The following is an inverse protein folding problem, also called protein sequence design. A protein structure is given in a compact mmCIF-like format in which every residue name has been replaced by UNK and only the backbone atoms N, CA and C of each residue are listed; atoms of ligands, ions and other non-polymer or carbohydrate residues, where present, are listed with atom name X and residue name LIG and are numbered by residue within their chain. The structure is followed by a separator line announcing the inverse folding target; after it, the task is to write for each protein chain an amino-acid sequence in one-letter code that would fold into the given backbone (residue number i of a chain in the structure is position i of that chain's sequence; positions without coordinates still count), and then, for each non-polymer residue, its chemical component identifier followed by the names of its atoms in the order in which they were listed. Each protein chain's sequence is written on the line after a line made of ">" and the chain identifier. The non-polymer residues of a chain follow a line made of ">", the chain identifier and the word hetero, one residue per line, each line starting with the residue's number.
data_IF_235000791568
#
_entry.id   IF_235000791568
#
_cell.length_a   1.000
_cell.length_b   1.000
_cell.length_c   1.000
_cell.angle_alpha   90.00
_cell.angle_beta   90.00
_cell.angle_gamma   90.00
#
_symmetry.space_group_name_H-M   'P 1'
#
loop_
_entity.id
_entity.type
_entity.pdbx_description
1 polymer ?
#
# COMPACT_ATOMS: atom_id res chain seq x y z
N UNK A 1 -9.08 3.44 0.11
CA UNK A 1 -8.89 3.57 -0.82
C UNK A 1 -8.34 2.47 -2.00
N UNK A 2 -8.36 2.00 -2.99
CA UNK A 2 -8.27 1.11 -3.61
C UNK A 2 -8.54 1.12 -5.57
N UNK A 3 -7.41 1.56 -6.18
CA UNK A 3 -7.39 2.11 -7.11
C UNK A 3 -8.01 1.09 -8.33
N UNK A 4 -9.22 1.05 -9.15
CA UNK A 4 -9.75 0.26 -10.20
C UNK A 4 -9.60 0.52 -11.96
N UNK A 5 -7.97 0.64 -12.31
CA UNK A 5 -7.70 1.04 -13.40
C UNK A 5 -6.12 0.38 -13.92
N UNK A 6 -6.16 -1.09 -14.02
CA UNK A 6 -5.12 -1.60 -15.02
C UNK A 6 -5.63 -2.77 -15.83
N UNK A 7 -6.02 -2.46 -17.18
CA UNK A 7 -6.21 -2.81 -18.20
C UNK A 7 -5.44 -2.26 -19.38
N UNK A 8 -4.91 -2.64 -19.85
CA UNK A 8 -4.06 -3.05 -21.22
C UNK A 8 -5.01 -2.03 -22.50
N UNK A 9 -4.97 -1.61 -23.35
CA UNK A 9 -5.75 -1.51 -24.47
C UNK A 9 -4.51 -2.25 -25.38
N UNK A 10 -5.21 -2.86 -26.39
CA UNK A 10 -4.17 -4.07 -27.54
C UNK A 10 -3.92 -3.02 -28.37
N UNK A 11 -2.93 -3.33 -28.71
CA UNK A 11 -1.94 -2.64 -29.50
C UNK A 11 -2.89 -1.95 -31.02
N UNK A 12 -2.75 -0.56 -31.82
CA UNK A 12 -3.23 -0.35 -33.08
C UNK A 12 -2.12 -1.21 -33.92
N UNK A 13 -2.34 -2.35 -34.91
CA UNK A 13 -1.39 -2.68 -35.95
C UNK A 13 -1.18 -1.50 -36.47
N UNK A 14 -0.19 -1.78 -37.80
CA UNK A 14 1.46 -0.85 -38.08
C UNK A 14 0.00 0.28 -39.42
N UNK A 15 0.10 1.17 -38.62
CA UNK A 15 0.43 2.69 -39.94
C UNK A 15 0.39 3.41 -40.10
N UNK A 16 1.93 3.82 -40.50
CA UNK A 16 2.74 4.62 -40.65
C UNK A 16 4.08 4.20 -41.08
N UNK A 17 4.10 4.33 -42.39
CA UNK A 17 5.17 4.48 -42.75
C UNK A 17 6.05 5.59 -43.50
N UNK A 18 6.97 6.11 -43.16
CA UNK A 18 7.75 7.03 -43.42
C UNK A 18 7.70 7.41 -45.16
N UNK A 19 6.99 8.87 -45.18
CA UNK A 19 7.38 8.84 -46.39
C UNK A 19 8.44 9.95 -47.03
N UNK A 20 8.89 9.86 -47.85
CA UNK A 20 10.64 10.69 -48.26
C UNK A 20 10.14 11.72 -49.10
N UNK A 21 10.11 13.46 -48.79
CA UNK A 21 9.56 13.89 -49.06
C UNK A 21 10.17 13.89 -51.15
N UNK A 22 9.16 13.94 -51.79
CA UNK A 22 9.28 14.52 -53.47
C UNK A 22 9.85 15.59 -53.61
N UNK A 23 10.37 15.75 -54.08
CA UNK A 23 10.88 17.21 -54.75
C UNK A 23 10.36 18.22 -55.82
N UNK A 24 10.23 19.11 -55.54
CA UNK A 24 9.52 19.96 -57.19
C UNK A 24 10.55 20.08 -58.15
N UNK A 25 9.70 19.42 -58.85
CA UNK A 25 10.59 20.34 -60.06
C UNK A 25 10.47 21.59 -60.78
N UNK A 26 10.92 22.58 -60.82
CA UNK A 26 10.16 23.82 -61.45
C UNK A 26 11.54 24.12 -63.08
N UNK A 27 10.53 23.83 -64.24
CA UNK A 27 11.10 24.90 -65.57
C UNK A 27 12.86 24.85 -65.94
N UNK A 28 13.15 24.13 -66.84
CA UNK A 28 13.37 24.50 -68.42
C UNK A 28 13.31 24.93 -69.41
N UNK A 29 13.43 25.73 -70.46
CA UNK A 29 12.89 25.33 -71.55
C UNK A 29 14.07 26.40 -72.53
N UNK A 30 14.34 25.24 -73.32
CA UNK A 30 15.73 25.61 -74.49
C UNK A 30 16.11 24.94 -75.19
N UNK A 31 15.90 24.43 -76.35
CA UNK A 31 16.40 23.64 -77.58
C UNK A 31 17.94 23.39 -77.39
N UNK A 32 18.51 22.38 -77.60
CA UNK A 32 18.31 22.15 -79.53
C UNK A 32 18.49 20.91 -79.96
N UNK A 33 18.88 20.35 -81.11
CA UNK A 33 18.80 18.83 -82.02
C UNK A 33 19.80 17.75 -81.77
N UNK A 34 19.76 16.98 -81.99
CA UNK A 34 20.73 15.88 -83.35
C UNK A 34 21.43 14.62 -82.32
N UNK A 35 20.95 13.71 -82.99
CA UNK A 35 21.00 12.40 -83.34
C UNK A 35 21.79 11.62 -82.73
N UNK A 36 21.17 10.57 -82.80
CA UNK A 36 22.54 8.90 -82.89
C UNK A 36 23.14 8.41 -81.28
N UNK A 37 23.97 7.00 -81.79
CA UNK A 37 23.73 6.14 -82.30
C UNK A 37 24.06 4.71 -81.17
N UNK A 38 23.56 3.27 -81.38
CA UNK A 38 23.61 2.25 -81.13
C UNK A 38 24.50 1.51 -79.69
N UNK A 39 24.27 0.41 -79.58
CA UNK A 39 24.59 -1.34 -78.99
C UNK A 39 25.83 -1.27 -77.73
N UNK A 40 25.21 -2.11 -76.63
CA UNK A 40 25.77 -3.43 -76.57
C UNK A 40 26.78 -3.34 -76.16
N UNK A 41 27.58 -4.84 -75.64
CA UNK A 41 26.95 -5.43 -74.43
C UNK A 41 28.16 -6.19 -73.70
N UNK A 42 27.62 -7.62 -72.81
CA UNK A 42 28.30 -8.39 -72.26
C UNK A 42 29.22 -7.76 -70.53
N UNK A 43 28.82 -8.61 -69.62
CA UNK A 43 28.53 -9.82 -69.01
C UNK A 43 29.63 -11.22 -68.22
N UNK A 44 28.75 -12.10 -67.74
CA UNK A 44 29.55 -13.13 -67.24
C UNK A 44 30.22 -12.91 -65.43
N UNK A 45 29.30 -13.58 -64.74
CA UNK A 45 29.57 -14.84 -64.16
C UNK A 45 30.63 -14.80 -63.06
N UNK A 46 30.66 -16.62 -62.13
CA UNK A 46 29.81 -16.97 -61.46
C UNK A 46 30.40 -17.99 -60.15
N UNK A 47 29.57 -18.29 -58.98
CA UNK A 47 29.67 -19.22 -58.10
C UNK A 47 30.43 -18.86 -56.54
N UNK A 48 29.97 -20.12 -55.26
CA UNK A 48 30.44 -20.25 -54.30
C UNK A 48 31.44 -21.64 -54.25
N UNK A 49 31.41 -22.37 -53.04
CA UNK A 49 30.88 -22.95 -52.07
C UNK A 49 31.48 -23.00 -50.75
N UNK A 50 30.91 -24.32 -50.02
CA UNK A 50 30.78 -24.60 -48.47
C UNK A 50 32.03 -25.34 -47.70
N UNK A 51 31.36 -25.51 -46.63
CA UNK A 51 32.25 -26.72 -45.86
C UNK A 51 33.75 -26.08 -44.62
N UNK A 52 33.69 -27.02 -43.59
CA UNK A 52 33.00 -27.99 -42.60
C UNK A 52 34.02 -28.61 -41.65
N UNK A 53 34.14 -29.25 -40.70
CA UNK A 53 34.49 -29.74 -39.72
C UNK A 53 34.68 -29.95 -38.04
N UNK A 54 34.99 -30.91 -37.23
CA UNK A 54 35.18 -31.40 -35.98
C UNK A 54 36.01 -31.78 -35.18
N UNK A 55 35.83 -32.15 -33.99
CA UNK A 55 36.61 -33.09 -32.95
C UNK A 55 38.32 -32.28 -32.24
N UNK A 56 38.73 -32.75 -31.33
CA UNK A 56 38.57 -33.49 -30.64
C UNK A 56 39.31 -33.17 -29.14
N UNK A 57 39.33 -34.88 -27.68
CA UNK A 57 39.68 -34.23 -26.65
C UNK A 57 41.30 -34.97 -26.21
N UNK A 58 42.18 -34.68 -25.45
CA UNK A 58 42.90 -35.91 -24.50
C UNK A 58 43.91 -34.72 -23.97
N UNK A 59 44.38 -35.31 -22.68
CA UNK A 59 45.27 -35.36 -21.83
C UNK A 59 46.76 -34.75 -22.13
N UNK A 60 47.67 -34.48 -20.92
CA UNK A 60 47.81 -34.63 -19.65
C UNK A 60 49.08 -33.86 -19.00
N UNK A 61 49.57 -34.31 -17.86
CA UNK A 61 50.57 -34.03 -16.89
C UNK A 61 51.51 -32.72 -16.87
N UNK A 62 52.22 -32.48 -15.72
CA UNK A 62 52.62 -33.09 -14.49
C UNK A 62 54.07 -32.13 -14.03
N UNK A 63 54.00 -32.19 -12.74
CA UNK A 63 54.81 -31.87 -11.57
C UNK A 63 54.92 -30.16 -11.76
N UNK A 64 55.83 -29.89 -10.28
CA UNK A 64 56.32 -30.24 -8.99
C UNK A 64 56.27 -29.90 -8.00
N UNK A 65 56.74 -29.89 -7.13
CA UNK A 65 56.84 -30.28 -5.69
C UNK A 65 57.28 -28.51 -4.58
N UNK A 66 56.85 -28.22 -3.58
CA UNK A 66 57.40 -28.71 -2.13
C UNK A 66 57.04 -28.50 -0.77
N UNK A 67 57.00 -29.01 0.05
CA UNK A 67 56.49 -28.76 1.52
C UNK A 67 57.05 -27.96 2.31
N UNK A 68 56.50 -27.14 3.15
CA UNK A 68 56.49 -26.88 4.61
C UNK A 68 55.41 -26.94 5.90
N UNK A 69 55.49 -27.14 7.16
CA UNK A 69 54.81 -27.72 8.05
C UNK A 69 55.35 -26.88 9.48
N UNK A 70 54.15 -26.33 9.81
CA UNK A 70 54.01 -26.75 11.47
C UNK A 70 52.56 -26.24 12.54
N UNK A 71 51.99 -26.64 13.04
CA UNK A 71 51.11 -26.60 13.88
C UNK A 71 50.88 -25.39 14.94
N UNK A 72 49.77 -24.32 15.21
CA UNK A 72 48.41 -25.46 16.07
C UNK A 72 47.87 -24.45 15.60
N UNK A 73 46.33 -24.21 16.32
CA UNK A 73 45.66 -24.45 17.69
C UNK A 73 44.14 -25.24 17.79
N UNK A 74 43.95 -25.41 19.07
CA UNK A 74 42.67 -26.38 19.40
C UNK A 74 41.13 -25.26 18.61
N UNK A 75 40.24 -27.09 19.37
CA UNK A 75 38.71 -26.49 19.17
C UNK A 75 38.33 -26.66 20.78
N UNK A 76 37.16 -26.84 21.41
CA UNK A 76 35.89 -27.10 20.68
C UNK A 76 34.46 -26.54 20.79
N UNK A 77 33.80 -26.80 20.02
CA UNK A 77 31.97 -27.45 20.20
C UNK A 77 31.04 -27.15 21.87
N UNK A 78 29.74 -27.40 20.90
CA UNK A 78 28.62 -26.89 21.37
C UNK A 78 28.50 -27.57 23.34
N UNK A 79 27.41 -26.54 23.91
CA UNK A 79 26.56 -27.44 25.33
C UNK A 79 25.57 -27.62 24.92
N UNK A 80 24.57 -27.73 25.71
CA UNK A 80 23.02 -28.60 25.79
C UNK A 80 22.30 -27.33 26.21
N UNK A 81 21.02 -27.27 26.07
CA UNK A 81 19.32 -26.74 26.57
C UNK A 81 19.39 -27.74 28.08
N UNK A 82 19.80 -27.76 28.94
CA UNK A 82 19.20 -28.52 30.28
C UNK A 82 20.19 -28.01 31.06
N UNK A 83 19.85 -26.67 31.69
CA UNK A 83 19.96 -26.10 33.59
C UNK A 83 19.72 -24.93 33.22
N UNK A 84 18.89 -24.08 33.53
CA UNK A 84 18.78 -23.44 34.52
C UNK A 84 17.04 -23.16 35.19
N UNK A 85 16.57 -24.14 36.29
CA UNK A 85 15.84 -23.83 37.42
C UNK A 85 16.78 -23.72 38.86
N UNK A 86 15.89 -22.94 39.64
CA UNK A 86 16.34 -23.17 40.96
C UNK A 86 17.41 -22.32 41.45
N UNK A 87 17.40 -20.62 41.48
CA UNK A 87 17.86 -20.42 42.98
C UNK A 87 17.30 -19.15 43.11
N UNK A 88 16.71 -19.04 43.68
CA UNK A 88 15.86 -17.99 44.84
C UNK A 88 16.88 -17.85 45.80
N UNK A 89 17.11 -16.46 46.08
CA UNK A 89 17.73 -15.63 47.47
C UNK A 89 18.08 -14.28 46.47
N UNK A 90 17.21 -13.50 47.86
CA UNK A 90 16.86 -12.00 47.74
C UNK A 90 17.98 -10.89 47.61
N UNK A 91 18.77 -10.13 47.21
CA UNK A 91 19.34 -9.10 47.51
C UNK A 91 18.66 -7.56 47.03
N UNK A 92 18.69 -6.99 47.83
CA UNK A 92 17.29 -5.51 47.67
C UNK A 92 17.65 -4.24 46.56
N UNK A 93 16.91 -4.12 45.58
CA UNK A 93 16.58 -3.23 45.15
C UNK A 93 16.90 -1.56 45.64
N UNK A 94 17.72 -0.69 45.42
CA UNK A 94 17.90 0.11 45.45
C UNK A 94 17.09 1.57 44.48
N UNK A 95 16.27 2.07 44.95
CA UNK A 95 15.44 2.67 44.15
C UNK A 95 16.06 4.22 43.81
N UNK A 96 16.06 4.35 43.02
CA UNK A 96 16.40 5.47 42.11
C UNK A 96 16.48 5.87 40.40
N UNK A 97 15.92 7.31 39.98
CA UNK A 97 15.70 7.31 38.72
C UNK A 97 14.49 6.86 38.17
N UNK A 98 13.34 6.85 38.35
CA UNK A 98 11.70 7.25 37.98
C UNK A 98 10.90 8.32 38.47
N UNK A 99 11.43 9.88 37.91
CA UNK A 99 10.54 10.68 38.54
C UNK A 99 10.61 11.80 37.49
N UNK A 100 10.06 11.57 35.86
CA UNK A 100 9.63 12.31 35.27
C UNK A 100 8.41 12.53 34.69
N UNK A 101 7.75 11.30 34.81
CA UNK A 101 6.48 10.48 34.57
C UNK A 101 5.21 10.70 35.17
N UNK A 102 4.74 11.97 35.76
CA UNK A 102 3.80 12.45 36.48
C UNK A 102 3.39 13.76 36.85
N UNK A 103 2.53 14.36 35.68
CA UNK A 103 1.92 15.36 35.37
C UNK A 103 0.84 15.31 34.29
N UNK A 104 0.32 14.32 34.54
CA UNK A 104 -1.32 13.89 33.33
C UNK A 104 -1.83 12.97 34.96
N UNK A 105 -3.53 12.93 35.14
CA UNK A 105 -4.15 11.85 36.04
C UNK A 105 -3.78 10.28 36.07
N UNK A 106 -4.10 9.48 36.83
CA UNK A 106 -3.89 8.32 36.67
C UNK A 106 -5.80 8.26 36.66
N UNK A 107 -5.98 7.87 35.44
CA UNK A 107 -7.06 7.07 35.26
C UNK A 107 -7.25 5.81 35.90
N UNK A 108 -7.89 5.79 36.77
CA UNK A 108 -8.08 4.51 37.77
C UNK A 108 -9.53 3.62 36.54
N UNK A 109 -8.79 2.59 36.68
CA UNK A 109 -9.56 1.46 35.44
C UNK A 109 -10.28 1.55 34.73
N UNK A 110 -10.69 2.13 33.52
CA UNK A 110 -11.88 2.17 32.96
C UNK A 110 -12.46 1.00 32.74
N UNK A 111 -13.29 0.50 33.67
CA UNK A 111 -14.56 -0.51 33.04
C UNK A 111 -14.74 0.22 31.33
N UNK A 112 -15.03 -1.29 30.50
CA UNK A 112 -15.95 -0.39 29.97
C UNK A 112 -17.41 -0.39 30.26
N UNK A 113 -17.14 0.63 30.46
CA UNK A 113 -19.25 1.07 31.16
C UNK A 113 -19.33 0.94 29.24
N UNK A 114 -20.23 0.61 28.82
CA UNK A 114 -20.90 0.84 27.38
C UNK A 114 -21.64 2.05 27.25
N UNK A 115 -20.83 2.87 26.82
CA UNK A 115 -21.52 4.45 26.69
C UNK A 115 -22.74 4.50 25.93
N UNK A 116 -23.69 5.05 26.89
CA UNK A 116 -25.13 4.94 26.64
C UNK A 116 -24.59 6.75 25.74
N UNK A 117 -24.16 6.85 24.44
CA UNK A 117 -24.96 7.55 23.46
C UNK A 117 -26.80 7.66 23.74
N UNK A 118 -27.21 9.02 23.89
CA UNK A 118 -28.35 9.11 24.16
C UNK A 118 -28.92 8.89 22.31
N UNK A 119 -30.04 8.40 22.42
CA UNK A 119 -30.32 8.23 20.86
C UNK A 119 -30.93 9.53 20.28
N UNK A 120 -30.34 10.53 20.62
CA UNK A 120 -30.35 11.45 18.82
C UNK A 120 -29.56 11.03 17.59
N UNK A 121 -30.60 10.70 16.80
CA UNK A 121 -29.73 10.38 15.45
C UNK A 121 -28.61 11.44 14.48
N UNK A 122 -27.03 10.30 15.15
CA UNK A 122 -26.37 11.01 14.89
C UNK A 122 -26.32 11.58 13.30
N UNK A 123 -26.47 12.58 12.91
CA UNK A 123 -26.60 13.67 11.85
C UNK A 123 -25.63 13.23 10.90
N UNK A 124 -24.50 12.94 10.87
CA UNK A 124 -22.92 12.68 10.04
C UNK A 124 -23.73 10.93 9.63
N UNK A 125 -23.80 10.13 10.81
CA UNK A 125 -24.15 8.82 10.26
C UNK A 125 -25.43 8.32 9.55
N UNK A 126 -26.38 8.93 9.99
CA UNK A 126 -27.30 8.98 9.02
C UNK A 126 -27.72 9.86 7.84
N UNK A 127 -26.88 10.41 7.51
CA UNK A 127 -26.61 11.31 6.28
C UNK A 127 -25.94 9.77 5.12
N UNK A 128 -24.69 9.47 5.86
CA UNK A 128 -23.80 8.99 5.56
C UNK A 128 -24.44 7.50 4.77
N UNK A 129 -25.79 7.09 5.57
CA UNK A 129 -26.10 5.48 5.75
C UNK A 129 -27.25 5.62 4.81
N UNK A 130 -28.18 7.12 4.79
CA UNK A 130 -29.31 7.70 4.25
C UNK A 130 -28.95 8.06 2.60
N UNK A 131 -28.65 8.85 2.41
CA UNK A 131 -28.37 9.32 1.01
C UNK A 131 -26.90 8.98 0.58
N UNK A 132 -25.98 9.31 1.35
CA UNK A 132 -24.57 8.75 0.67
C UNK A 132 -24.53 7.51 0.73
N UNK A 133 -25.02 6.79 0.73
CA UNK A 133 -25.29 5.56 -0.19
C UNK A 133 -25.42 5.14 -1.46
N UNK A 134 -26.37 6.32 -1.89
CA UNK A 134 -27.10 6.55 -3.39
C UNK A 134 -26.40 7.64 -3.92
N UNK A 135 -25.88 8.89 -3.22
CA UNK A 135 -24.91 9.42 -4.14
C UNK A 135 -23.64 9.17 -4.64
N UNK A 136 -23.61 9.52 -5.85
CA UNK A 136 -21.99 8.88 -6.68
C UNK A 136 -20.94 9.98 -6.23
N UNK A 137 -19.52 9.44 -6.31
CA UNK A 137 -18.43 10.39 -5.94
C UNK A 137 -18.63 11.89 -7.09
N UNK A 138 -18.73 10.89 -8.63
CA UNK A 138 -19.16 12.53 -9.84
C UNK A 138 -19.92 11.46 -10.46
N UNK A 139 -20.70 12.27 -11.94
CA UNK A 139 -21.24 11.57 -12.32
C UNK A 139 -20.74 11.39 -14.11
N UNK A 140 -19.57 12.67 -14.15
CA UNK A 140 -18.83 12.62 -15.51
C UNK A 140 -17.53 12.86 -14.84
N UNK A 141 -16.57 12.30 -15.99
CA UNK A 141 -15.29 12.08 -15.68
C UNK A 141 -14.47 13.62 -15.88
N UNK A 142 -14.69 13.82 -17.32
CA UNK A 142 -14.20 14.96 -18.30
C UNK A 142 -14.81 16.30 -18.26
N UNK A 143 -16.08 16.50 -16.96
CA UNK A 143 -16.52 17.95 -16.94
C UNK A 143 -15.87 18.57 -15.75
N UNK A 144 -15.18 17.57 -15.05
CA UNK A 144 -14.61 17.82 -13.29
C UNK A 144 -13.06 18.61 -13.67
N UNK A 145 -13.05 20.31 -13.44
CA UNK A 145 -11.70 20.60 -13.08
C UNK A 145 -11.22 20.49 -11.60
N UNK A 146 -10.21 20.12 -11.53
CA UNK A 146 -9.75 20.10 -9.93
C UNK A 146 -9.42 21.30 -9.14
N UNK A 147 -9.69 21.41 -8.31
CA UNK A 147 -9.88 22.45 -7.41
C UNK A 147 -9.09 22.57 -5.84
N UNK A 148 -8.29 23.07 -5.76
CA UNK A 148 -7.73 23.11 -4.25
C UNK A 148 -9.16 23.55 -3.33
N UNK A 149 -9.81 23.23 -2.44
CA UNK A 149 -10.75 23.70 -1.25
C UNK A 149 -10.58 25.50 -0.81
N UNK A 150 -11.13 25.76 -0.73
CA UNK A 150 -11.24 27.79 -0.01
C UNK A 150 -10.87 27.17 1.11
N UNK A 151 -10.41 26.53 1.92
CA UNK A 151 -10.26 26.10 3.12
C UNK A 151 -8.88 25.88 3.22
N UNK A 152 -8.05 25.26 2.24
CA UNK A 152 -7.18 24.96 1.98
C UNK A 152 -6.00 25.87 3.02
N UNK A 153 -5.14 24.85 4.03
CA UNK A 153 -4.24 25.53 4.49
C UNK A 153 -2.47 24.85 4.18
N UNK A 154 -1.61 25.26 3.51
CA UNK A 154 -0.27 24.76 2.53
C UNK A 154 0.55 24.38 3.64
N UNK A 155 0.68 24.83 5.13
CA UNK A 155 1.68 24.76 5.99
C UNK A 155 0.98 23.75 6.70
N UNK A 156 -0.33 23.42 7.07
CA UNK A 156 -0.90 22.08 7.51
C UNK A 156 -0.25 20.96 6.17
N UNK A 157 -0.58 21.42 5.26
CA UNK A 157 -0.77 19.71 3.97
C UNK A 157 0.97 19.65 4.33
N UNK A 158 2.19 20.64 4.27
CA UNK A 158 3.46 20.18 4.10
C UNK A 158 3.81 19.87 5.44
N UNK A 159 2.87 20.43 6.80
CA UNK A 159 3.17 19.46 7.98
C UNK A 159 2.77 18.14 7.83
N UNK A 160 1.66 17.76 7.54
CA UNK A 160 1.30 16.08 7.51
C UNK A 160 2.58 15.49 6.94
N UNK A 161 2.48 16.16 5.36
CA UNK A 161 3.93 15.42 4.90
C UNK A 161 4.70 15.05 5.39
N UNK A 162 5.87 16.08 6.39
CA UNK A 162 6.92 16.19 7.41
C UNK A 162 6.45 15.16 8.63
N UNK A 163 5.16 14.94 9.12
CA UNK A 163 4.67 14.20 9.84
C UNK A 163 4.53 12.42 9.83
N UNK A 164 4.43 12.47 8.27
CA UNK A 164 4.48 10.93 7.65
C UNK A 164 5.68 10.71 7.31
N UNK A 165 6.68 11.42 7.00
CA UNK A 165 7.92 10.72 6.98
C UNK A 165 8.52 10.71 7.85
N UNK A 166 8.25 10.85 9.33
CA UNK A 166 8.44 10.49 10.72
C UNK A 166 7.67 9.04 11.60
N UNK A 167 7.04 9.05 10.43
CA UNK A 167 5.94 7.80 11.07
C UNK A 167 5.46 6.81 9.94
N UNK A 168 6.34 6.63 9.04
CA UNK A 168 6.06 6.10 7.47
C UNK A 168 5.80 4.58 7.80
N UNK A 169 6.87 3.92 8.38
CA UNK A 169 6.06 2.54 8.99
C UNK A 169 5.02 2.36 9.83
N UNK A 170 5.05 2.92 10.62
CA UNK A 170 3.29 2.74 11.34
C UNK A 170 2.40 3.15 10.43
N UNK A 171 2.50 4.46 9.96
CA UNK A 171 1.19 4.96 8.78
C UNK A 171 1.35 3.70 8.12
N UNK A 172 2.44 3.14 7.43
CA UNK A 172 2.04 2.47 6.25
C UNK A 172 1.43 1.26 7.00
N UNK A 173 1.55 0.39 8.07
CA UNK A 173 1.11 -0.42 8.85
C UNK A 173 -0.70 -0.07 9.09
N UNK A 174 -0.86 0.55 9.10
CA UNK A 174 -2.20 1.85 9.49
C UNK A 174 -2.56 1.40 8.37
N UNK A 175 -2.21 1.96 6.90
CA UNK A 175 -3.03 1.62 5.87
C UNK A 175 -3.41 0.23 5.59
N UNK A 176 -2.38 -0.76 5.82
CA UNK A 176 -2.87 -2.00 5.25
C UNK A 176 -3.82 -2.81 6.11
N UNK A 177 -3.60 -2.55 7.68
CA UNK A 177 -5.12 -2.88 8.07
C UNK A 177 -6.33 -2.28 8.13
N UNK A 178 -5.93 -0.70 7.62
CA UNK A 178 -7.09 0.08 7.29
C UNK A 178 -7.47 -0.12 5.76
N UNK A 179 -7.30 -1.09 4.83
CA UNK A 179 -7.00 -1.57 3.72
C UNK A 179 -7.91 -3.48 3.83
N UNK A 180 -7.29 -4.07 4.95
CA UNK A 180 -8.38 -4.89 5.21
C UNK A 180 -9.61 -4.76 5.99
N UNK A 181 -10.10 -3.95 6.79
CA UNK A 181 -11.10 -3.47 7.31
C UNK A 181 -12.02 -2.90 6.23
N UNK A 182 -11.54 -2.55 5.15
CA UNK A 182 -12.44 -1.85 4.05
C UNK A 182 -12.32 -3.10 2.74
N UNK A 183 -12.05 -3.99 2.82
CA UNK A 183 -12.38 -5.21 2.25
C UNK A 183 -13.29 -5.86 3.04
N UNK A 184 -13.67 -5.78 4.01
CA UNK A 184 -14.96 -6.78 4.88
C UNK A 184 -16.20 -5.96 4.65
N UNK A 185 -16.11 -4.46 3.76
CA UNK A 185 -17.69 -4.01 3.47
C UNK A 185 -18.47 -4.30 2.17
N UNK A 186 -19.09 -4.98 2.19
CA UNK A 186 -19.77 -5.81 0.97
C UNK A 186 -19.71 -4.76 -0.28
N UNK A 187 -20.68 -3.44 -0.17
CA UNK A 187 -20.95 -2.80 -1.08
C UNK A 187 -19.43 -2.14 -1.98
N UNK A 188 -18.01 -2.17 -0.65
CA UNK A 188 -16.61 -1.94 -1.37
C UNK A 188 -15.88 -3.15 -2.31
N UNK A 189 -16.03 -4.44 -1.10
CA UNK A 189 -15.72 -5.53 -1.99
C UNK A 189 -16.64 -6.22 -3.23
N UNK A 190 -17.88 -5.87 -3.23
CA UNK A 190 -18.39 -6.14 -4.54
C UNK A 190 -18.25 -5.31 -6.28
N UNK A 191 -17.27 -4.36 -5.71
CA UNK A 191 -17.09 -3.56 -6.81
C UNK A 191 -15.80 -4.41 -7.54
N UNK A 192 -14.98 -4.67 -6.31
CA UNK A 192 -13.81 -5.07 -6.19
C UNK A 192 -13.68 -6.42 -6.85
N UNK A 193 -14.43 -7.50 -6.40
CA UNK A 193 -14.25 -8.39 -7.53
C UNK A 193 -14.80 -8.33 -9.08
N UNK A 194 -16.01 -7.54 -9.08
CA UNK A 194 -16.54 -7.37 -10.27
C UNK A 194 -15.47 -6.61 -11.66
N UNK A 195 -14.55 -6.11 -10.83
CA UNK A 195 -12.99 -5.29 -11.57
C UNK A 195 -12.40 -6.25 -12.03
N UNK A 196 -12.11 -7.53 -11.46
CA UNK A 196 -11.18 -8.66 -11.55
C UNK A 196 -9.52 -8.22 -11.21
N UNK A 197 -9.67 -7.15 -10.82
CA UNK A 197 -8.09 -6.37 -10.71
C UNK A 197 -7.30 -6.65 -9.05
N UNK A 198 -7.84 -7.25 -8.57
CA UNK A 198 -6.90 -8.12 -7.04
C UNK A 198 -7.53 -9.12 -6.89
N UNK A 199 -8.24 -10.49 -7.54
CA UNK A 199 -8.60 -11.63 -7.30
C UNK A 199 -7.66 -12.78 -7.10
N UNK A 200 -6.09 -12.53 -8.00
CA UNK A 200 -4.99 -13.01 -7.59
C UNK A 200 -4.03 -12.51 -6.97
N UNK A 201 -2.55 -12.83 -7.00
CA UNK A 201 -1.83 -12.56 -6.01
C UNK A 201 -1.08 -11.39 -6.86
N UNK A 202 -0.43 -11.78 -8.18
CA UNK A 202 0.16 -10.72 -9.19
C UNK A 202 -0.55 -9.69 -9.41
N UNK A 203 -2.55 -10.05 -9.55
CA UNK A 203 -3.25 -8.75 -9.81
C UNK A 203 -3.42 -7.86 -9.32
N UNK A 204 -3.47 -8.36 -7.76
CA UNK A 204 -3.30 -7.59 -6.44
C UNK A 204 -1.79 -7.05 -6.24
N UNK A 205 -1.24 -7.71 -6.43
CA UNK A 205 0.29 -6.52 -6.23
C UNK A 205 0.41 -5.20 -6.91
N UNK A 206 0.24 -5.71 -8.85
CA UNK A 206 -0.06 -4.36 -9.48
C UNK A 206 -1.21 -3.36 -8.93
N UNK A 207 -2.10 -3.92 -8.29
CA UNK A 207 -3.08 -2.95 -7.99
C UNK A 207 -2.77 -2.10 -6.93
N UNK A 208 -2.06 -3.09 -5.45
CA UNK A 208 -1.55 -2.26 -4.56
C UNK A 208 -0.39 -1.47 -4.26
N UNK A 209 0.82 -2.18 -5.33
CA UNK A 209 1.24 -1.47 -5.57
C UNK A 209 1.34 -0.27 -6.61
N UNK A 210 0.62 -0.07 -7.11
CA UNK A 210 0.08 1.22 -8.15
C UNK A 210 -0.73 2.42 -6.39
N UNK A 211 -1.54 1.64 -6.01
CA UNK A 211 -2.14 2.47 -4.72
C UNK A 211 -1.30 3.35 -3.77
N UNK A 212 0.15 2.55 -3.61
CA UNK A 212 1.15 2.73 -2.77
C UNK A 212 2.05 3.92 -3.66
N UNK A 213 2.24 3.90 -4.67
CA UNK A 213 2.78 5.12 -5.20
C UNK A 213 2.05 6.00 -5.42
N UNK A 214 0.76 6.02 -5.96
CA UNK A 214 -0.02 7.29 -6.18
C UNK A 214 -0.29 8.18 -4.71
N UNK A 215 -0.40 7.23 -3.39
CA UNK A 215 -0.17 7.74 -2.06
C UNK A 215 1.12 8.31 -1.66
N UNK A 216 2.11 7.97 -2.15
CA UNK A 216 3.23 8.18 -1.76
C UNK A 216 3.72 9.79 -2.28
N UNK A 217 3.11 9.80 -3.98
CA UNK A 217 2.92 11.23 -4.47
C UNK A 217 2.62 12.27 -3.07
N UNK A 218 1.28 12.15 -2.60
CA UNK A 218 0.89 13.03 -2.50
C UNK A 218 1.78 13.54 -1.06
N UNK A 219 2.24 12.08 -0.35
CA UNK A 219 3.27 12.61 0.78
C UNK A 219 4.36 13.10 0.50
N UNK A 220 5.06 13.37 -0.69
CA UNK A 220 6.14 13.50 -0.80
C UNK A 220 6.28 14.69 -2.21
N UNK A 221 5.47 15.15 -2.83
CA UNK A 221 5.55 15.78 -4.09
C UNK A 221 4.36 17.22 -3.30
N UNK A 222 4.77 18.51 -3.41
CA UNK A 222 3.81 19.60 -3.61
C UNK A 222 2.51 19.85 -4.13
N UNK A 223 1.23 20.02 -3.64
CA UNK A 223 -0.04 19.68 -3.90
C UNK A 223 -0.25 21.11 -5.01
N UNK A 224 0.50 21.35 -6.30
CA UNK A 224 0.19 22.31 -6.88
C UNK A 224 -0.36 21.62 -8.41
N UNK A 225 -1.14 22.62 -9.15
CA UNK A 225 -1.52 22.18 -10.91
C UNK A 225 -0.39 21.52 -11.46
N UNK A 226 -0.50 20.75 -12.00
CA UNK A 226 1.00 19.85 -12.71
C UNK A 226 1.73 19.08 -12.23
N UNK A 227 1.82 19.02 -11.06
CA UNK A 227 2.95 18.11 -10.22
C UNK A 227 2.46 16.36 -10.30
N UNK A 228 2.92 15.53 -9.57
CA UNK A 228 2.63 14.31 -9.67
C UNK A 228 1.93 14.47 -8.37
N UNK A 229 1.97 14.56 -7.23
CA UNK A 229 0.54 14.66 -6.91
C UNK A 229 -0.80 15.31 -7.64
N UNK A 230 -0.89 16.25 -7.70
CA UNK A 230 -1.70 16.50 -8.73
C UNK A 230 -2.29 15.54 -10.11
N UNK A 231 -1.60 15.07 -10.70
CA UNK A 231 -1.87 14.40 -12.02
C UNK A 231 -2.20 12.71 -11.15
N UNK A 232 -1.99 12.48 -10.01
CA UNK A 232 -2.27 11.14 -9.57
C UNK A 232 -3.65 11.20 -8.51
N UNK A 233 -3.98 12.56 -7.96
CA UNK A 233 -4.94 12.94 -7.40
C UNK A 233 -6.67 12.83 -8.99
N UNK A 234 -6.08 13.53 -9.45
CA UNK A 234 -7.03 13.20 -10.98
C UNK A 234 -7.37 11.73 -11.88
N UNK A 235 -6.14 11.65 -11.99
CA UNK A 235 -6.22 10.26 -12.51
C UNK A 235 -6.72 9.01 -11.45
N UNK A 236 -7.08 8.94 -9.84
CA UNK A 236 -7.52 8.34 -9.18
C UNK A 236 -8.99 9.02 -9.26
N UNK A 237 -8.70 10.08 -8.91
CA UNK A 237 -10.81 10.38 -9.14
C UNK A 237 -11.69 10.13 -10.15
N UNK A 238 -10.63 9.82 -11.23
CA UNK A 238 -11.36 9.59 -12.73
C UNK A 238 -12.03 8.23 -12.66
N UNK A 239 -10.85 7.51 -11.87
CA UNK A 239 -10.98 6.11 -12.01
C UNK A 239 -11.57 5.24 -11.02
N UNK A 240 -12.08 6.18 -10.14
CA UNK A 240 -13.34 5.74 -9.40
C UNK A 240 -14.70 6.08 -9.92
N UNK A 241 -14.77 7.03 -10.72
CA UNK A 241 -15.86 7.48 -11.42
C UNK A 241 -16.37 6.72 -12.89
N UNK A 242 -15.08 5.94 -13.50
CA UNK A 242 -14.98 5.12 -14.43
C UNK A 242 -15.33 4.06 -14.16
N UNK A 243 -14.55 3.24 -12.75
CA UNK A 243 -15.31 2.00 -11.95
C UNK A 243 -16.69 1.91 -11.53
N UNK A 244 -17.67 2.99 -10.90
CA UNK A 244 -18.74 3.30 -10.37
C UNK A 244 -19.67 2.77 -12.30
N UNK A 245 -19.42 3.99 -12.98
CA UNK A 245 -20.32 3.98 -14.33
C UNK A 245 -19.69 2.41 -15.19
N UNK A 246 -19.13 1.67 -15.11
CA UNK A 246 -18.93 0.17 -15.91
C UNK A 246 -19.46 -0.70 -14.92
N UNK A 247 -19.48 -0.60 -13.54
CA UNK A 247 -20.06 -1.20 -12.41
C UNK A 247 -21.26 -1.12 -12.12
N UNK A 248 -22.14 -0.46 -12.10
CA UNK A 248 -23.54 0.27 -12.36
C UNK A 248 -24.36 0.07 -13.76
N UNK A 249 -23.60 -0.20 -15.20
CA UNK A 249 -23.70 -0.46 -15.82
C UNK A 249 -23.60 -2.12 -16.17
N UNK A 250 -23.24 -2.49 -15.18
CA UNK A 250 -23.29 -4.73 -15.18
C UNK A 250 -24.46 -4.86 -14.19
N UNK A 251 -24.26 -4.52 -13.05
CA UNK A 251 -25.44 -4.74 -11.98
C UNK A 251 -26.35 -3.02 -11.67
N UNK A 252 -27.65 -2.43 -11.74
CA UNK A 252 -27.57 -1.45 -11.30
C UNK A 252 -27.85 -1.27 -9.74
N UNK A 253 -26.99 0.00 -9.78
CA UNK A 253 -27.39 0.41 -7.81
C UNK A 253 -25.96 -0.36 -7.28
N UNK A 254 -24.83 -1.21 -8.23
CA UNK A 254 -23.72 -1.61 -8.03
C UNK A 254 -22.64 -0.13 -8.24
N UNK A 255 -22.63 1.06 -7.80
CA UNK A 255 -22.02 2.26 -8.05
C UNK A 255 -20.59 1.81 -6.86
N UNK A 256 -20.06 2.84 -6.98
CA UNK A 256 -19.26 3.83 -6.17
C UNK A 256 -19.89 5.03 -5.54
N UNK A 257 -20.08 5.02 -3.90
CA UNK A 257 -21.09 5.72 -3.62
C UNK A 257 -20.14 6.78 -2.43
N UNK A 258 -20.58 8.03 -2.14
CA UNK A 258 -20.18 8.41 -0.99
C UNK A 258 -19.77 7.93 0.62
N UNK A 259 -21.21 7.07 0.85
CA UNK A 259 -20.18 5.99 1.94
C UNK A 259 -19.07 5.37 1.62
N UNK A 260 -19.40 4.93 0.44
CA UNK A 260 -18.09 4.04 -0.04
C UNK A 260 -16.82 4.38 0.48
N UNK A 261 -16.62 5.83 -0.28
CA UNK A 261 -15.40 6.75 -0.22
C UNK A 261 -15.02 7.01 0.94
N UNK A 262 -15.70 7.71 1.72
CA UNK A 262 -15.80 7.73 3.36
C UNK A 262 -15.04 6.36 3.77
N UNK A 263 -15.70 5.72 4.09
CA UNK A 263 -15.35 4.32 4.49
C UNK A 263 -13.60 4.43 4.11
N UNK A 264 -13.34 4.49 2.90
CA UNK A 264 -12.60 4.14 1.99
C UNK A 264 -11.07 5.15 2.40
N UNK A 265 -11.40 6.23 3.15
CA UNK A 265 -10.62 7.35 3.58
C UNK A 265 -10.69 6.77 4.95
N UNK A 266 -11.52 6.43 5.70
CA UNK A 266 -11.22 5.79 6.92
C UNK A 266 -10.05 4.87 6.88
N UNK A 267 -9.53 3.77 5.99
CA UNK A 267 -8.75 2.87 5.25
C UNK A 267 -7.52 3.68 5.16
N UNK A 268 -7.49 5.23 5.45
CA UNK A 268 -6.10 5.45 4.83
C UNK A 268 -5.45 6.56 6.21
N UNK A 269 -6.26 6.56 7.44
CA UNK A 269 -5.98 7.59 8.38
C UNK A 269 -6.63 6.98 9.36
N UNK A 270 -8.00 6.59 9.23
CA UNK A 270 -8.69 6.47 10.75
C UNK A 270 -8.17 5.66 11.79
N UNK A 271 -6.94 4.46 11.54
CA UNK A 271 -6.49 4.20 12.57
C UNK A 271 -5.27 4.61 12.72
N UNK A 272 -4.86 5.32 12.00
CA UNK A 272 -3.52 6.35 12.45
C UNK A 272 -4.20 7.33 13.78
N UNK A 273 -4.91 8.16 13.14
CA UNK A 273 -6.00 8.90 14.40
C UNK A 273 -6.17 7.77 15.50
N UNK A 274 -7.64 6.96 15.95
CA UNK A 274 -7.75 6.55 16.70
C UNK A 274 -6.96 5.31 17.25
N UNK A 275 -6.21 4.66 16.54
CA UNK A 275 -5.10 3.74 16.95
C UNK A 275 -3.59 3.75 16.93
N UNK A 276 -3.30 5.48 17.27
CA UNK A 276 -1.76 5.77 17.50
C UNK A 276 -0.99 5.23 18.26
N UNK A 277 -1.76 4.79 19.62
CA UNK A 277 -0.76 4.06 20.73
C UNK A 277 -0.52 2.28 20.11
N UNK A 278 -1.78 2.05 20.02
CA UNK A 278 -1.39 0.36 19.74
C UNK A 278 -0.25 0.17 18.33
N UNK A 279 -0.36 1.40 17.43
CA UNK A 279 0.92 1.27 16.09
C UNK A 279 2.15 2.25 16.56
N UNK A 280 2.41 2.66 17.66
CA UNK A 280 3.64 3.02 17.60
C UNK A 280 3.81 4.08 17.50
N UNK A 281 2.89 5.36 17.33
CA UNK A 281 2.77 6.48 16.29
C UNK A 281 3.05 7.47 17.43
N UNK A 282 4.53 8.59 17.39
CA UNK A 282 4.40 9.78 17.87
C UNK A 282 3.12 10.35 18.00
N UNK A 283 3.01 10.54 18.90
CA UNK A 283 1.22 11.39 18.79
C UNK A 283 1.65 12.81 19.52
N UNK A 284 1.66 13.93 18.44
CA UNK A 284 1.34 14.69 18.92
C UNK A 284 0.24 15.95 17.96
N UNK A 285 -0.61 16.76 19.10
CA UNK A 285 -1.72 17.09 18.49
C UNK A 285 -1.99 18.13 17.07
N UNK A 286 -0.66 18.78 17.30
CA UNK A 286 -0.50 19.63 15.78
C UNK A 286 -0.26 18.91 14.77
N UNK A 287 0.48 18.18 14.74
CA UNK A 287 0.83 16.92 13.77
C UNK A 287 -0.66 16.25 13.22
N UNK A 288 -1.31 15.79 14.16
CA UNK A 288 -2.45 15.23 13.93
C UNK A 288 -3.59 16.00 13.70
N UNK A 289 -3.75 17.28 14.06
CA UNK A 289 -4.68 18.16 13.26
C UNK A 289 -4.37 18.27 11.63
N UNK A 290 -3.12 18.73 11.69
CA UNK A 290 -2.27 18.86 10.13
C UNK A 290 -2.81 17.56 9.66
N UNK A 291 -2.57 16.29 9.89
CA UNK A 291 -2.71 15.07 8.99
C UNK A 291 -4.08 14.68 8.38
N UNK A 292 -5.04 15.38 9.79
CA UNK A 292 -7.03 15.08 9.60
C UNK A 292 -7.09 16.26 8.16
N UNK A 293 -6.70 17.51 8.81
CA UNK A 293 -6.52 18.56 7.24
C UNK A 293 -5.72 17.99 6.18
N UNK A 294 -4.62 17.34 6.04
CA UNK A 294 -4.47 16.66 4.52
C UNK A 294 -5.35 15.58 4.12
N UNK A 295 -5.81 14.77 5.07
CA UNK A 295 -6.82 13.76 4.55
C UNK A 295 -7.94 14.32 4.09
N UNK A 296 -8.66 15.84 4.87
CA UNK A 296 -10.28 16.33 4.76
C UNK A 296 -9.55 16.85 3.07
N UNK A 297 -8.43 17.41 2.80
CA UNK A 297 -7.97 18.16 0.90
C UNK A 297 -7.79 17.00 0.42
N UNK A 298 -7.23 16.00 0.89
CA UNK A 298 -6.94 14.42 -0.10
C UNK A 298 -8.78 14.33 -0.56
N UNK A 299 -9.31 14.07 0.16
CA UNK A 299 -11.49 13.70 0.46
C UNK A 299 -11.67 14.28 -0.67
N UNK A 300 -11.94 15.95 -0.51
CA UNK A 300 -12.43 17.02 -0.74
C UNK A 300 -12.14 16.48 -2.38
N UNK A 301 -10.71 16.60 -2.81
CA UNK A 301 -10.07 16.14 -3.84
C UNK A 301 -10.12 15.64 -5.25
N UNK A 302 -10.68 14.08 -4.25
CA UNK A 302 -11.25 12.95 -4.77
C UNK A 302 -13.05 12.63 -4.79
N UNK A 303 -13.04 13.81 -4.61
CA UNK A 303 -14.59 13.97 -4.97
C UNK A 303 -15.46 13.34 -3.72
N UNK A 304 -14.90 13.43 -2.68
CA UNK A 304 -16.38 13.52 -0.99
C UNK A 304 -15.99 14.53 -0.53
N UNK A 305 -17.83 14.59 -0.97
CA UNK A 305 -18.85 16.30 -0.74
C UNK A 305 -18.31 16.37 1.11
N UNK A 306 -17.91 17.80 1.17
CA UNK A 306 -17.41 18.28 2.72
C UNK A 306 -18.37 17.36 3.71
N UNK A 307 -19.84 16.74 3.32
CA UNK A 307 -20.69 16.51 4.87
C UNK A 307 -20.65 14.99 4.83
N UNK A 308 -19.76 14.62 3.81
CA UNK A 308 -19.34 13.04 4.14
C UNK A 308 -18.35 12.81 4.37
N UNK A 309 -17.03 13.77 4.02
CA UNK A 309 -15.66 13.94 4.49
C UNK A 309 -15.51 13.34 5.73
N UNK A 310 -14.47 11.87 6.22
CA UNK A 310 -14.66 11.61 7.67
C UNK A 310 -13.46 12.61 8.30
N UNK A 311 -12.26 13.57 7.62
CA UNK A 311 -11.56 14.14 8.25
C UNK A 311 -12.43 15.83 8.07
N UNK A 312 -12.30 16.60 8.74
CA UNK A 312 -12.93 17.78 9.30
C UNK A 312 -11.88 18.92 9.58
N UNK A 313 -12.75 20.31 9.73
CA UNK A 313 -12.04 21.50 10.78
C UNK A 313 -11.05 21.16 11.77
N UNK A 314 -11.91 20.35 12.69
CA UNK A 314 -11.20 19.66 13.54
C UNK A 314 -11.03 17.85 14.15
N UNK A 315 -9.52 17.61 15.02
CA UNK A 315 -9.37 16.65 14.81
C UNK A 315 -10.74 16.09 16.12
N UNK A 316 -11.24 16.20 17.16
CA UNK A 316 -12.13 16.05 17.84
C UNK A 316 -13.49 15.41 16.72
N UNK A 317 -13.98 16.39 15.59
CA UNK A 317 -14.97 16.06 15.30
C UNK A 317 -14.96 14.95 14.10
N UNK A 318 -13.40 15.02 14.07
CA UNK A 318 -12.83 13.77 12.83
C UNK A 318 -12.72 12.67 13.72
N UNK A 319 -12.55 12.54 15.06
CA UNK A 319 -12.22 11.21 15.79
C UNK A 319 -13.19 11.02 15.82
N UNK A 320 -14.82 11.56 16.50
CA UNK A 320 -16.39 11.08 16.62
C UNK A 320 -16.50 10.60 14.54
N UNK A 321 -16.69 11.13 13.81
CA UNK A 321 -16.69 10.80 12.58
C UNK A 321 -16.63 9.17 12.50
N UNK A 322 -15.26 9.33 12.77
CA UNK A 322 -14.20 7.83 12.70
C UNK A 322 -14.63 7.07 13.49
N UNK A 323 -15.17 7.01 14.76
CA UNK A 323 -15.29 6.37 15.85
C UNK A 323 -16.74 5.60 15.69
N UNK A 324 -17.88 6.50 15.01
CA UNK A 324 -18.94 6.30 14.23
C UNK A 324 -19.13 5.00 13.21
N UNK A 325 -17.97 5.55 12.25
CA UNK A 325 -17.70 4.36 11.26
C UNK A 325 -16.99 3.43 11.45
N UNK A 326 -16.18 3.09 12.33
CA UNK A 326 -15.50 1.74 12.89
C UNK A 326 -16.48 1.01 14.09
N UNK A 327 -17.59 1.29 14.74
CA UNK A 327 -18.56 1.11 15.41
C UNK A 327 -19.61 0.61 14.73
N UNK A 328 -20.26 1.25 13.79
CA UNK A 328 -21.64 0.79 12.69
C UNK A 328 -21.45 0.57 11.29
N UNK A 329 -19.99 0.61 10.82
CA UNK A 329 -19.79 -0.07 10.02
C UNK A 329 -18.77 -1.08 10.09
N UNK A 330 -17.24 -0.60 10.53
CA UNK A 330 -16.48 -1.83 10.23
C UNK A 330 -16.43 -2.86 11.12
N UNK A 331 -16.89 -2.79 12.55
CA UNK A 331 -17.14 -3.54 13.60
C UNK A 331 -17.70 -5.09 12.53
N UNK A 332 -19.08 -4.98 12.40
CA UNK A 332 -20.18 -5.43 11.91
C UNK A 332 -19.66 -6.09 10.75
N UNK A 333 -19.02 -5.64 9.77
CA UNK A 333 -18.16 -6.25 8.68
C UNK A 333 -17.04 -7.33 8.83
N UNK A 334 -16.32 -7.16 9.81
CA UNK A 334 -15.25 -8.10 10.37
C UNK A 334 -15.91 -9.37 11.10
N UNK A 335 -17.31 -8.94 11.57
CA UNK A 335 -17.80 -10.09 12.16
C UNK A 335 -18.77 -10.90 11.20
N UNK A 336 -18.75 -10.24 10.39
CA UNK A 336 -20.24 -11.18 8.97
C UNK A 336 -19.00 -10.93 8.37
N UNK A 337 -17.55 -11.36 8.29
CA UNK A 337 -16.67 -12.35 6.64
C UNK A 337 -17.15 -12.92 6.22
N UNK A 338 -16.85 -12.94 4.97
CA UNK A 338 -17.14 -13.88 3.96
C UNK A 338 -16.26 -14.36 3.26
N UNK A 339 -16.49 -15.40 2.72
CA UNK A 339 -15.04 -16.46 1.42
C UNK A 339 -14.40 -15.49 0.48
N UNK A 340 -15.32 -14.51 -0.05
CA UNK A 340 -15.04 -13.50 -1.11
C UNK A 340 -13.90 -12.48 -0.43
N UNK A 341 -13.88 -12.03 1.01
CA UNK A 341 -13.32 -11.30 1.53
C UNK A 341 -12.31 -12.14 2.48
N UNK A 342 -12.12 -13.32 2.92
CA UNK A 342 -10.89 -14.17 2.55
C UNK A 342 -10.32 -14.20 1.93
N UNK A 343 -10.53 -14.92 1.05
CA UNK A 343 -10.14 -14.89 -0.69
C UNK A 343 -8.75 -13.49 -1.08
N UNK A 344 -10.16 -12.46 -1.01
CA UNK A 344 -9.56 -11.34 -1.46
C UNK A 344 -8.20 -10.24 -0.59
N UNK A 345 -8.26 -11.07 0.66
CA UNK A 345 -7.43 -10.32 1.70
C UNK A 345 -6.21 -11.21 1.71
N UNK A 346 -6.16 -12.51 1.60
CA UNK A 346 -5.12 -13.47 1.16
C UNK A 346 -4.26 -13.25 -0.07
N UNK A 347 -5.27 -13.09 -1.13
CA UNK A 347 -4.63 -12.06 -2.90
C UNK A 347 -3.98 -10.84 -2.29
N UNK A 348 -4.11 -10.34 -1.37
CA UNK A 348 -3.91 -8.80 -0.87
C UNK A 348 -2.56 -8.87 -0.93
N UNK A 349 -2.75 -9.55 0.69
CA UNK A 349 -1.39 -10.26 1.63
C UNK A 349 -0.40 -11.03 0.81
N UNK A 350 -0.41 -11.84 0.24
CA UNK A 350 0.61 -12.68 -0.82
C UNK A 350 1.18 -11.96 -1.72
N UNK A 351 -0.05 -10.75 -2.47
CA UNK A 351 0.26 -10.19 -3.63
C UNK A 351 1.31 -9.28 -3.23
N UNK A 352 1.40 -8.16 -2.06
CA UNK A 352 1.98 -7.53 -0.87
C UNK A 352 3.67 -8.17 -0.59
N UNK A 353 3.95 -9.61 -0.08
CA UNK A 353 4.98 -10.08 0.09
C UNK A 353 5.88 -9.45 -0.54
N UNK A 354 6.03 -9.21 -1.77
CA UNK A 354 7.23 -8.82 -2.41
C UNK A 354 7.43 -7.44 -2.17
N UNK A 355 6.86 -6.79 -1.22
CA UNK A 355 7.19 -5.54 -0.38
C UNK A 355 7.80 -5.46 0.95
N UNK A 356 6.92 -6.48 1.60
CA UNK A 356 7.80 -7.34 3.00
C UNK A 356 6.90 -8.69 2.92
N UNK A 357 8.33 -9.29 3.21
CA UNK A 357 8.39 -11.40 3.06
C UNK A 357 7.89 -11.70 4.47
N UNK A 358 7.09 -10.55 5.56
CA UNK A 358 6.95 -10.99 6.83
C UNK A 358 5.21 -10.66 6.81
N UNK A 359 4.47 -10.65 5.96
CA UNK A 359 3.38 -10.51 5.67
C UNK A 359 2.51 -11.51 6.07
N UNK A 360 1.92 -11.82 7.26
CA UNK A 360 0.93 -13.21 7.33
C UNK A 360 -0.67 -12.74 7.50
N UNK A 361 -1.33 -13.60 6.96
CA UNK A 361 -2.85 -13.00 6.68
C UNK A 361 -3.15 -12.91 7.97
N UNK A 362 -3.21 -14.09 8.97
CA UNK A 362 -3.96 -14.45 10.16
C UNK A 362 -3.56 -12.86 11.08
N UNK A 363 -2.15 -13.14 11.05
CA UNK A 363 -1.50 -11.74 12.40
C UNK A 363 -1.80 -10.76 12.06
N UNK A 364 -1.99 -10.00 10.47
CA UNK A 364 -2.58 -8.99 10.00
C UNK A 364 -4.32 -8.72 10.28
N UNK A 365 -5.19 -9.81 10.19
CA UNK A 365 -6.29 -10.15 9.99
C UNK A 365 -6.27 -9.55 11.52
N UNK A 366 -5.86 -10.29 12.31
CA UNK A 366 -5.48 -10.01 14.32
C UNK A 366 -5.80 -8.79 14.77
N UNK A 367 -4.30 -7.90 13.98
CA UNK A 367 -3.87 -7.03 14.26
C UNK A 367 -4.98 -5.56 14.21
N UNK A 368 -5.63 -6.13 12.53
CA UNK A 368 -6.92 -5.20 12.14
C UNK A 368 -8.24 -5.46 12.92
N UNK A 369 -8.48 -6.10 13.29
CA UNK A 369 -9.77 -6.84 14.16
C UNK A 369 -9.31 -5.67 15.71
N UNK A 370 -8.23 -6.11 15.91
CA UNK A 370 -7.89 -5.77 17.48
C UNK A 370 -7.76 -4.06 17.25
N UNK A 371 -7.39 -3.72 16.26
CA UNK A 371 -7.96 -1.86 16.14
C UNK A 371 -9.08 -1.90 16.34
N UNK A 372 -9.49 -2.45 14.72
CA UNK A 372 -11.38 -2.06 15.31
C UNK A 372 -11.74 -2.31 16.80
N UNK A 373 -11.69 -3.25 17.73
CA UNK A 373 -11.76 -3.61 18.94
C UNK A 373 -12.53 -4.83 18.77
N UNK A 374 -12.99 -5.36 17.72
CA UNK A 374 -13.68 -7.05 17.91
C UNK A 374 -13.36 -7.63 18.77
N UNK A 375 -14.73 -8.78 19.23
CA UNK A 375 -14.15 -9.41 20.57
C UNK A 375 -13.63 -10.62 19.80
N UNK A 376 -12.80 -10.56 21.01
CA UNK A 376 -11.87 -12.10 20.67
C UNK A 376 -10.71 -11.40 20.30
N UNK A 377 -10.19 -10.40 19.54
CA UNK A 377 -9.45 -10.29 19.57
C UNK A 377 -8.40 -9.31 20.16
N UNK A 378 -7.61 -10.04 21.25
CA UNK A 378 -7.27 -9.28 22.84
C UNK A 378 -5.43 -9.95 22.36
N UNK A 379 -4.76 -9.40 23.08
CA UNK A 379 -3.38 -10.09 22.73
C UNK A 379 -2.76 -9.49 24.12
N UNK A 380 -2.74 -8.78 25.24
CA UNK A 380 -2.50 -8.46 26.39
C UNK A 380 -3.58 -8.79 27.49
N UNK A 381 -3.18 -9.46 28.67
CA UNK A 381 -4.38 -9.46 29.42
C UNK A 381 -4.65 -7.60 30.22
N UNK A 382 -3.90 -6.64 29.73
CA UNK A 382 -5.11 -5.50 30.62
C UNK A 382 -5.97 -5.16 29.46
N UNK A 383 -6.40 -6.36 27.94
CA UNK A 383 -7.42 -5.51 26.90
C UNK A 383 -8.03 -6.82 27.61
N UNK A 384 -8.13 -7.59 28.23
CA UNK A 384 -9.17 -9.29 28.38
C UNK A 384 -10.42 -8.76 29.25
N UNK A 385 -11.17 -8.38 28.71
CA UNK A 385 -12.69 -8.41 29.75
C UNK A 385 -12.50 -9.22 30.92
N UNK A 386 -12.43 -11.06 30.88
CA UNK A 386 -11.63 -11.54 31.82
C UNK A 386 -10.73 -12.22 31.44
N UNK A 387 -10.20 -13.18 33.22
CA UNK A 387 -8.80 -13.75 33.10
C UNK A 387 -9.19 -15.02 32.40
N UNK A 388 -10.05 -15.44 31.80
CA UNK A 388 -10.67 -16.77 31.08
C UNK A 388 -10.44 -16.28 29.93
N UNK A 389 -10.55 -15.21 29.36
CA UNK A 389 -11.27 -14.82 27.81
C UNK A 389 -10.44 -15.73 26.78
N UNK A 390 -10.61 -16.32 26.13
CA UNK A 390 -10.28 -17.22 24.98
C UNK A 390 -9.89 -16.16 24.22
N UNK A 391 -8.72 -16.20 23.33
CA UNK A 391 -8.34 -15.48 22.26
C UNK A 391 -8.39 -15.76 20.72
N UNK A 392 -8.48 -14.99 19.84
CA UNK A 392 -8.47 -15.88 18.72
C UNK A 392 -6.91 -16.36 17.82
N UNK A 393 -6.00 -15.69 18.27
CA UNK A 393 -4.36 -16.00 17.90
C UNK A 393 -3.80 -17.29 18.57
N UNK A 394 -4.89 -17.94 19.57
CA UNK A 394 -4.55 -19.47 20.30
C UNK A 394 -4.89 -20.71 19.24
N UNK A 395 -5.77 -20.34 18.55
CA UNK A 395 -5.70 -20.90 16.72
C UNK A 395 -5.08 -21.39 16.00
N UNK A 396 -4.33 -20.02 15.65
CA UNK A 396 -3.31 -19.99 14.82
C UNK A 396 -2.02 -21.10 14.74
N UNK A 397 -1.55 -21.00 13.47
CA UNK A 397 -0.46 -21.53 13.17
C UNK A 397 1.02 -21.19 14.36
N UNK A 398 2.63 -21.96 14.62
CA UNK A 398 3.31 -21.87 15.22
C UNK A 398 3.82 -20.28 14.18
N UNK A 399 3.88 -20.27 12.96
CA UNK A 399 4.61 -18.94 12.05
C UNK A 399 3.58 -17.99 12.22
N UNK A 400 2.31 -18.27 12.52
CA UNK A 400 1.18 -16.47 12.19
C UNK A 400 1.37 -16.12 14.14
N UNK A 401 1.72 -17.32 15.15
CA UNK A 401 1.65 -16.78 16.22
C UNK A 401 2.64 -15.83 16.26
N UNK A 402 3.90 -16.49 15.82
CA UNK A 402 5.41 -15.84 15.90
C UNK A 402 5.43 -14.36 14.98
N UNK A 403 4.92 -14.61 13.44
CA UNK A 403 4.57 -13.38 12.90
C UNK A 403 3.89 -11.98 13.83
N UNK A 404 3.16 -12.33 14.45
CA UNK A 404 2.32 -11.37 15.47
C UNK A 404 2.88 -11.32 16.71
N UNK A 405 3.30 -12.07 17.16
CA UNK A 405 3.91 -11.32 18.20
C UNK A 405 5.08 -10.73 17.67
N UNK A 406 5.57 -10.82 16.97
CA UNK A 406 6.59 -9.55 16.45
C UNK A 406 6.71 -8.28 15.65
N UNK A 407 5.35 -8.56 15.20
CA UNK A 407 4.42 -7.12 14.71
C UNK A 407 4.23 -6.38 15.60
N UNK A 408 3.52 -7.01 17.08
CA UNK A 408 3.30 -6.05 17.94
C UNK A 408 4.62 -5.73 18.99
N UNK A 409 5.44 -6.80 18.95
CA UNK A 409 6.42 -5.92 19.52
C UNK A 409 7.61 -4.85 18.99
N UNK A 410 7.30 -4.62 17.53
CA UNK A 410 8.13 -3.75 16.41
C UNK A 410 6.99 -2.67 17.06
N UNK A 411 5.42 -2.42 17.00
CA UNK A 411 4.65 -1.59 17.09
C UNK A 411 4.44 -0.59 18.29
N UNK A 412 4.19 -2.01 19.66
CA UNK A 412 3.79 -1.46 20.89
C UNK A 412 5.11 -1.55 21.77
N UNK A 413 6.65 -1.69 21.22
CA UNK A 413 7.71 -1.39 21.97
C UNK A 413 8.83 -0.83 21.19
N UNK A 414 9.67 -2.03 19.96
CA UNK A 414 10.54 -0.52 19.20
C UNK A 414 10.35 0.49 18.58
N UNK A 415 9.36 0.50 18.46
CA UNK A 415 8.79 2.04 17.64
C UNK A 415 9.35 3.40 18.83
N UNK A 416 8.99 2.61 20.04
CA UNK A 416 9.13 3.44 21.37
C UNK A 416 10.41 4.55 20.92
N UNK A 417 11.57 3.66 20.15
CA UNK A 417 12.94 3.72 20.29
C UNK A 417 12.99 4.54 18.95
N UNK A 418 13.58 5.76 19.16
CA UNK A 418 14.76 6.30 18.34
C UNK A 418 15.16 6.03 16.93
N UNK A 419 16.09 4.79 17.47
CA UNK A 419 17.16 4.34 16.89
C UNK A 419 16.23 2.76 15.68
N UNK A 420 15.36 2.03 16.19
CA UNK A 420 14.55 1.34 15.76
C UNK A 420 13.58 2.14 14.92
N UNK A 421 13.13 3.06 15.05
CA UNK A 421 11.71 4.01 14.17
C UNK A 421 12.56 4.46 12.97
N UNK A 422 13.77 5.05 13.53
CA UNK A 422 14.85 5.41 12.31
C UNK A 422 14.98 4.31 11.34
N UNK A 423 15.56 3.15 11.49
CA UNK A 423 16.07 2.22 10.86
C UNK A 423 14.75 1.90 10.10
N UNK A 424 13.33 1.57 10.85
CA UNK A 424 12.37 1.11 9.89
C UNK A 424 11.45 1.86 9.23
N UNK A 425 11.85 3.11 9.26
CA UNK A 425 11.36 4.54 8.30
C UNK A 425 12.28 4.70 7.08
N UNK A 426 13.60 4.28 7.30
CA UNK A 426 14.80 3.82 6.21
C UNK A 426 14.64 2.57 5.46
N UNK A 427 13.41 1.41 6.12
CA UNK A 427 13.86 0.31 5.28
C UNK A 427 12.36 0.80 4.46
N UNK A 428 11.45 1.69 4.73
CA UNK A 428 10.54 1.65 3.48
C UNK A 428 10.33 2.68 2.77
N UNK A 429 11.90 3.58 2.89
CA UNK A 429 12.38 4.30 1.78
C UNK A 429 13.34 3.86 0.83
N UNK A 430 13.98 2.29 1.46
CA UNK A 430 14.32 1.34 0.84
C UNK A 430 13.39 0.73 -0.15
N UNK A 431 12.25 0.14 0.51
CA UNK A 431 11.45 -0.15 -0.06
C UNK A 431 10.80 0.44 -1.37
N UNK A 432 10.39 1.91 -1.16
CA UNK A 432 10.04 2.31 -2.08
C UNK A 432 11.16 2.78 -3.42
N UNK A 433 12.31 2.38 -2.90
CA UNK A 433 13.25 2.86 -4.09
C UNK A 433 13.53 1.01 -5.01
N UNK A 434 13.26 -0.02 -4.52
CA UNK A 434 13.33 -0.57 -4.65
C UNK A 434 11.92 -1.45 -5.63
N UNK A 435 10.95 -0.92 -5.39
CA UNK A 435 10.12 -1.29 -5.82
C UNK A 435 9.42 -0.42 -7.14
N UNK A 436 10.45 0.58 -7.04
CA UNK A 436 10.21 1.89 -8.45
C UNK A 436 11.32 1.43 -9.55
N UNK A 437 13.03 0.56 -9.05
CA UNK A 437 13.85 1.17 -10.15
C UNK A 437 14.11 -0.58 -10.16
N UNK A 438 14.19 -1.30 -9.48
CA UNK A 438 14.82 -2.64 -9.19
C UNK A 438 13.63 -3.76 -8.35
N UNK A 439 12.57 -4.41 -8.44
CA UNK A 439 11.55 -4.80 -7.97
C UNK A 439 11.96 -6.18 -7.80
N UNK A 440 12.82 -6.68 -7.23
CA UNK A 440 13.33 -8.46 -7.96
C UNK A 440 12.99 -9.00 -6.83
N UNK A 441 12.34 -8.95 -5.35
CA UNK A 441 11.31 -9.98 -5.71
C UNK A 441 10.16 -10.15 -5.92
N UNK A 442 9.47 -9.06 -6.72
CA UNK A 442 8.01 -9.36 -7.66
C UNK A 442 8.95 -9.92 -8.89
N UNK A 443 9.85 -9.69 -9.74
CA UNK A 443 10.77 -10.36 -10.47
C UNK A 443 11.19 -11.49 -10.49
N UNK A 444 11.32 -12.40 -9.00
CA UNK A 444 11.32 -13.55 -8.63
C UNK A 444 9.84 -14.09 -8.81
N UNK A 445 8.97 -13.55 -7.87
CA UNK A 445 7.96 -13.73 -7.67
C UNK A 445 6.35 -13.80 -9.30
N UNK A 446 6.90 -13.27 -9.76
CA UNK A 446 5.73 -12.94 -10.97
C UNK A 446 6.58 -12.51 -12.04
N UNK A 447 7.37 -12.27 -12.21
CA UNK A 447 8.35 -12.68 -13.62
C UNK A 447 8.82 -10.29 -13.92
N UNK A 448 9.56 -10.40 -14.63
CA UNK A 448 9.65 -8.83 -15.33
C UNK A 448 8.91 -7.98 -15.37
N UNK A 449 7.78 -8.86 -16.44
CA UNK A 449 6.22 -8.19 -17.17
C UNK A 449 5.84 -7.61 -16.13
N UNK A 450 5.37 -8.58 -14.43
CA UNK A 450 4.08 -8.06 -13.76
C UNK A 450 5.16 -7.37 -13.12
N UNK A 451 6.66 -6.97 -12.47
CA UNK A 451 7.14 -7.00 -11.62
C UNK A 451 7.25 -5.00 -11.07
N UNK A 452 7.28 -4.47 -12.42
CA UNK A 452 7.50 -2.97 -12.69
C UNK A 452 5.68 -2.44 -13.51
N UNK A 453 5.64 -1.81 -11.82
CA UNK A 453 4.49 -1.15 -12.04
C UNK A 453 3.95 0.80 -11.94
N UNK A 454 3.58 0.79 -13.34
CA UNK A 454 3.80 2.44 -13.44
C UNK A 454 2.20 3.51 -13.10
N UNK A 455 2.38 4.56 -12.46
CA UNK A 455 1.02 4.76 -12.02
C UNK A 455 0.32 6.19 -12.92
N UNK A 456 1.27 6.76 -13.77
CA UNK A 456 1.27 8.07 -14.52
C UNK A 456 1.67 7.14 -15.54
N UNK A 457 1.30 7.84 -16.91
CA UNK A 457 2.14 7.44 -18.36
C UNK A 457 2.80 9.12 -18.71
#
# INVERSE_FOLDING_TARGET
>A
MIFLLQRTYPEPETLFRPQIPTTKKLENHRNDRVETVENDPNGIQVEEPDGGGSRGESDGDGDDLTHGNFNNESFPVLVSWSSWRNSHQAIPHRHEHCRLASSWPRSKGEELQCLKYDDEPNSYLHGLLGDGVKTQVDVDVDAYELQLPPWYDDEKFKRAQRYFKQNFFAMFVAKLCGLLVVLAVPSILNVLIYTNQSSTAVTAYRRYVATIMHTLNWYYEDLLPGTAAWKSITYVRRGHVAASKRSNAKLAGRIVSQKDMAVTQFGFVGYTVLGCKKLGIVYNKEDMEALVHFWRVIGHMIGIHDRYNLCTDSLESTEDRMRQVQEHILRPALLSRTDDFEKMGKALIDGLWCFNPFLDYDAFLFMTARLTGVPGYYYWKEELPSPNSETKYQNFTRYSRFILYFLLLVHEVWLRSTIFRWYLNSQMIMSRFLITYFPFLAIFKFGIGDSYVRILK
#
